data_IF_992848342617
#
_entry.id   IF_992848342617
#
_cell.length_a   1.000
_cell.length_b   1.000
_cell.length_c   1.000
_cell.angle_alpha   90.00
_cell.angle_beta   90.00
_cell.angle_gamma   90.00
#
_symmetry.space_group_name_H-M   'P 1'
#
loop_
_entity.id
_entity.type
_entity.pdbx_description
1 polymer ?
#
# COMPACT_ATOMS: atom_id res chain seq x y z
N UNK A 1 -19.48 3.50 -10.72
CA UNK A 1 -20.37 3.62 -8.90
C UNK A 1 -18.85 3.55 -8.32
N UNK A 2 -18.22 4.42 -7.19
CA UNK A 2 -17.51 4.67 -6.95
C UNK A 2 -16.90 3.24 -6.33
N UNK A 3 -15.22 3.17 -6.12
CA UNK A 3 -15.44 1.83 -5.29
C UNK A 3 -15.54 2.05 -4.09
N UNK A 4 -16.56 1.26 -3.35
CA UNK A 4 -16.81 0.90 -1.97
C UNK A 4 -15.88 0.39 -0.48
N UNK A 5 -15.01 -0.07 -1.30
CA UNK A 5 -13.48 -0.21 0.03
C UNK A 5 -12.29 0.56 -0.17
N UNK A 6 -11.18 0.89 0.22
CA UNK A 6 -9.85 1.18 0.31
C UNK A 6 -9.00 0.18 1.02
N UNK A 7 -8.07 -0.89 0.53
CA UNK A 7 -7.16 -1.60 1.24
C UNK A 7 -5.82 -0.01 0.92
N UNK A 8 -5.67 -0.65 2.58
CA UNK A 8 -4.02 0.33 2.58
C UNK A 8 -3.12 -0.66 3.37
N UNK A 9 -2.03 -0.58 2.17
CA UNK A 9 -0.81 -1.29 1.98
C UNK A 9 0.21 -0.25 2.54
N UNK A 10 0.59 0.08 3.84
CA UNK A 10 1.71 0.95 4.20
C UNK A 10 3.12 0.48 5.04
N UNK A 11 4.57 1.01 4.75
CA UNK A 11 5.32 0.48 4.95
C UNK A 11 6.39 1.26 6.54
N UNK A 12 5.62 0.25 7.51
CA UNK A 12 6.57 1.25 8.78
C UNK A 12 8.07 1.98 8.34
N UNK A 13 7.79 3.52 9.74
CA UNK A 13 9.53 3.89 9.16
C UNK A 13 10.27 3.23 9.94
N UNK A 14 10.31 2.55 10.40
CA UNK A 14 10.96 1.32 10.82
C UNK A 14 11.07 -0.33 10.91
N UNK A 15 12.06 -0.97 11.59
CA UNK A 15 12.07 -2.31 11.07
C UNK A 15 11.61 -2.98 12.94
N UNK A 16 10.27 -3.55 12.46
CA UNK A 16 9.78 -4.26 13.45
C UNK A 16 10.23 -4.72 14.28
N UNK A 17 11.19 -5.20 14.41
CA UNK A 17 12.55 -6.55 15.36
C UNK A 17 13.61 -5.50 15.65
N UNK A 18 14.32 -4.81 14.27
CA UNK A 18 15.84 -4.12 14.87
C UNK A 18 15.31 -2.64 15.20
N UNK A 19 14.32 -2.20 14.74
CA UNK A 19 14.17 -0.79 15.13
C UNK A 19 14.97 0.15 14.29
N UNK A 20 15.85 -0.80 12.98
CA UNK A 20 16.45 0.07 12.10
C UNK A 20 15.48 0.97 11.14
N UNK A 21 16.03 2.19 10.43
CA UNK A 21 15.07 3.05 9.64
C UNK A 21 14.72 2.22 8.55
N UNK A 22 13.47 2.38 7.61
CA UNK A 22 13.31 2.22 6.51
C UNK A 22 14.44 2.52 5.57
N UNK A 23 14.51 1.49 4.70
CA UNK A 23 15.39 1.70 3.56
C UNK A 23 13.97 1.15 2.40
N UNK A 24 13.85 2.24 1.44
CA UNK A 24 13.26 2.02 0.43
C UNK A 24 13.63 2.64 -1.02
N UNK A 25 13.48 2.04 -1.70
CA UNK A 25 13.55 2.68 -3.24
C UNK A 25 11.87 2.42 -3.77
N UNK A 26 11.96 3.63 -4.01
CA UNK A 26 11.05 4.63 -4.67
C UNK A 26 10.91 4.53 -5.58
N UNK A 27 11.94 4.69 -6.72
CA UNK A 27 12.19 4.19 -8.08
C UNK A 27 12.00 2.71 -8.46
N UNK A 28 12.33 1.72 -7.62
CA UNK A 28 12.17 0.35 -8.03
C UNK A 28 10.30 0.42 -7.62
N UNK A 29 9.99 1.20 -6.81
CA UNK A 29 8.08 0.55 -6.42
C UNK A 29 7.86 1.38 -7.77
N UNK A 30 8.41 2.46 -7.62
CA UNK A 30 7.05 3.21 -9.47
C UNK A 30 7.15 2.21 -10.34
N UNK A 31 9.14 2.18 -11.12
CA UNK A 31 8.92 1.52 -12.05
C UNK A 31 8.49 0.11 -12.41
N UNK A 32 8.51 -0.66 -11.27
CA UNK A 32 8.67 -2.16 -11.30
C UNK A 32 7.48 -3.08 -10.79
N UNK A 33 7.33 -2.21 -9.54
CA UNK A 33 6.96 -2.95 -8.10
C UNK A 33 5.27 -3.10 -8.46
N UNK A 34 4.91 -1.19 -9.12
CA UNK A 34 3.65 -0.67 -8.86
C UNK A 34 3.11 -1.55 -10.20
N UNK A 35 3.77 -1.60 -11.30
CA UNK A 35 3.28 -2.05 -12.91
C UNK A 35 2.84 -3.68 -12.59
N UNK A 36 3.62 -4.22 -11.83
CA UNK A 36 3.66 -5.86 -11.71
C UNK A 36 1.98 -6.14 -10.99
N UNK A 37 1.90 -5.22 -9.45
CA UNK A 37 0.57 -4.89 -8.63
C UNK A 37 -0.56 -5.11 -9.62
N UNK A 38 -0.64 -3.91 -10.48
CA UNK A 38 -1.69 -3.78 -11.34
C UNK A 38 -2.20 -4.55 -12.36
N UNK A 39 -1.03 -5.46 -12.91
CA UNK A 39 -1.41 -6.37 -13.96
C UNK A 39 -1.94 -7.55 -12.86
N UNK A 40 -0.93 -8.06 -11.41
CA UNK A 40 -1.53 -9.12 -10.99
C UNK A 40 -3.19 -9.07 -10.42
N UNK A 41 -3.09 -7.80 -10.07
CA UNK A 41 -4.81 -7.37 -9.15
C UNK A 41 -5.61 -7.37 -9.99
N UNK A 42 -5.26 -6.58 -11.03
CA UNK A 42 -6.47 -5.70 -12.00
C UNK A 42 -7.64 -7.19 -12.09
N UNK A 43 -7.14 -8.39 -12.82
CA UNK A 43 -8.21 -9.39 -13.28
C UNK A 43 -8.89 -10.07 -11.66
N UNK A 44 -8.77 -9.26 -10.28
CA UNK A 44 -9.66 -9.73 -9.18
C UNK A 44 -10.41 -8.42 -9.00
N UNK A 45 -10.12 -7.54 -9.44
CA UNK A 45 -11.39 -6.31 -8.86
C UNK A 45 -10.24 -5.39 -8.41
N UNK A 46 -8.93 -4.62 -8.95
CA UNK A 46 -8.42 -4.08 -8.48
C UNK A 46 -8.93 -2.25 -9.24
N UNK A 47 -9.34 -1.80 -9.02
CA UNK A 47 -10.12 -0.27 -9.77
C UNK A 47 -9.37 0.77 -10.13
N UNK A 48 -8.65 0.92 -9.04
CA UNK A 48 -7.35 2.09 -8.88
C UNK A 48 -6.36 2.31 -7.79
N UNK A 49 -5.31 2.93 -7.99
CA UNK A 49 -4.35 2.99 -6.74
C UNK A 49 -4.08 4.47 -6.70
N UNK A 50 -3.34 4.91 -5.41
CA UNK A 50 -2.81 5.87 -5.02
C UNK A 50 -1.49 5.69 -4.68
N UNK A 51 -0.58 6.48 -4.44
CA UNK A 51 0.63 6.86 -3.50
C UNK A 51 1.01 7.69 -2.94
N UNK A 52 1.43 7.80 -1.37
CA UNK A 52 1.42 8.82 -0.54
C UNK A 52 2.98 8.45 -0.09
N UNK A 53 3.21 9.57 -0.04
CA UNK A 53 5.03 9.70 0.66
C UNK A 53 4.98 10.57 1.58
N UNK A 54 5.11 10.10 2.79
CA UNK A 54 5.55 11.46 4.06
C UNK A 54 6.96 11.55 4.47
N UNK A 55 6.67 12.97 4.53
CA UNK A 55 8.26 13.74 4.99
C UNK A 55 8.44 12.69 6.38
N UNK A 56 9.46 12.78 6.45
CA UNK A 56 11.00 12.31 7.73
C UNK A 56 11.46 13.36 8.28
N UNK A 57 11.67 14.66 8.66
CA UNK A 57 10.19 14.23 10.00
C UNK A 57 9.03 14.90 9.26
N UNK A 58 7.93 14.82 9.64
CA UNK A 58 6.66 15.15 9.54
C UNK A 58 6.42 17.17 9.15
N UNK A 59 6.24 17.41 8.06
CA UNK A 59 6.26 18.92 8.43
C UNK A 59 5.05 19.76 9.55
N UNK A 60 4.22 18.93 10.05
CA UNK A 60 3.09 19.17 10.92
C UNK A 60 3.73 19.50 12.28
N UNK A 61 4.30 17.82 12.75
CA UNK A 61 4.49 17.44 13.91
C UNK A 61 6.14 17.65 14.30
N UNK A 62 7.08 17.38 12.95
CA UNK A 62 8.36 17.49 13.30
C UNK A 62 8.92 16.25 14.25
N UNK A 63 7.45 14.97 13.89
CA UNK A 63 8.05 14.29 14.69
C UNK A 63 8.06 13.21 13.13
N UNK A 64 9.16 11.76 13.54
CA UNK A 64 9.00 10.90 12.45
C UNK A 64 7.44 10.09 12.87
N UNK A 65 6.59 10.33 11.31
CA UNK A 65 5.79 9.18 10.90
C UNK A 65 5.55 8.16 11.40
N UNK A 66 4.84 7.37 12.07
CA UNK A 66 4.57 5.96 11.91
C UNK A 66 5.25 4.85 10.57
N UNK A 67 4.75 5.85 9.48
CA UNK A 67 4.73 4.92 7.89
C UNK A 67 5.36 5.97 7.19
N UNK A 68 6.01 5.81 6.29
CA UNK A 68 6.87 6.72 5.49
C UNK A 68 5.85 6.44 4.06
N UNK A 69 5.63 5.43 3.78
CA UNK A 69 4.78 5.35 2.04
C UNK A 69 3.79 4.03 2.26
N UNK A 70 2.56 4.88 1.54
CA UNK A 70 1.51 4.63 1.95
C UNK A 70 0.91 4.35 0.55
N UNK A 71 0.36 3.01 0.19
CA UNK A 71 -0.25 3.12 -0.99
C UNK A 71 -1.84 2.13 -0.75
N UNK A 72 -2.72 2.84 -1.40
CA UNK A 72 -4.53 2.77 -1.19
C UNK A 72 -5.10 2.22 -2.56
N UNK A 73 -5.43 1.22 -2.47
CA UNK A 73 -5.70 0.32 -3.42
C UNK A 73 -7.47 0.32 -3.55
N UNK A 74 -8.34 0.54 -4.32
CA UNK A 74 -9.72 0.41 -4.23
C UNK A 74 -10.46 -0.54 -5.16
N UNK A 75 -11.27 -0.98 -4.57
CA UNK A 75 -11.61 -2.40 -5.08
C UNK A 75 -13.22 -1.90 -4.39
N UNK A 76 -13.96 -2.85 -4.70
CA UNK A 76 -15.52 -2.79 -4.80
C UNK A 76 -16.04 -3.91 -3.81
N UNK A 77 -15.64 -5.02 -3.55
CA UNK A 77 -15.52 -5.35 -2.33
C UNK A 77 -13.83 -6.43 -1.45
N UNK A 78 -14.42 -7.15 -0.46
CA UNK A 78 -13.48 -7.24 0.61
C UNK A 78 -13.20 -8.74 -0.22
N UNK A 79 -13.59 -9.51 -0.97
CA UNK A 79 -13.87 -10.77 -1.68
C UNK A 79 -12.82 -10.77 -2.51
N UNK A 80 -12.92 -9.82 -3.46
CA UNK A 80 -12.18 -8.85 -4.70
C UNK A 80 -10.50 -9.11 -3.59
N UNK A 81 -10.93 -8.23 -2.81
CA UNK A 81 -9.02 -7.94 -2.29
C UNK A 81 -8.34 -9.12 -1.64
N UNK A 82 -9.31 -9.98 -1.38
CA UNK A 82 -8.52 -11.29 -0.56
C UNK A 82 -8.35 -12.06 -1.70
N UNK A 83 -9.24 -12.27 -3.00
CA UNK A 83 -8.70 -13.14 -4.22
C UNK A 83 -7.40 -12.53 -5.03
N UNK A 84 -7.01 -10.94 -5.03
CA UNK A 84 -5.56 -10.41 -5.31
C UNK A 84 -4.99 -10.69 -4.55
N UNK A 85 -4.96 -11.07 -3.05
CA UNK A 85 -3.47 -11.01 -1.94
C UNK A 85 -3.38 -12.73 -2.38
N UNK A 86 -4.15 -13.31 -1.95
CA UNK A 86 -3.92 -15.19 -2.06
C UNK A 86 -3.51 -15.12 -3.91
N UNK A 87 -4.09 -14.66 -4.89
CA UNK A 87 -3.65 -15.13 -5.72
C UNK A 87 -2.43 -14.13 -6.27
N UNK A 88 -2.07 -13.06 -5.91
CA UNK A 88 -0.63 -12.47 -5.99
C UNK A 88 0.66 -12.73 -5.48
N UNK A 89 0.12 -13.19 -4.15
CA UNK A 89 0.95 -13.10 -2.80
C UNK A 89 2.20 -14.00 -3.46
N UNK A 90 2.44 -15.03 -4.01
CA UNK A 90 3.38 -15.52 -4.72
C UNK A 90 4.45 -15.31 -5.96
N UNK A 91 3.75 -14.27 -6.75
CA UNK A 91 4.77 -12.68 -7.32
C UNK A 91 5.01 -11.77 -6.71
N UNK A 92 3.92 -11.05 -5.81
CA UNK A 92 4.89 -9.35 -5.14
C UNK A 92 4.96 -9.67 -3.79
N UNK A 93 5.26 -10.93 -2.71
CA UNK A 93 6.08 -10.96 -1.90
C UNK A 93 7.13 -10.66 -2.27
N UNK A 94 8.12 -11.85 -2.78
CA UNK A 94 9.31 -11.95 -3.12
C UNK A 94 9.62 -10.49 -3.63
N UNK A 95 8.90 -9.63 -4.49
CA UNK A 95 9.53 -8.24 -4.91
C UNK A 95 9.82 -7.91 -3.89
N UNK A 96 8.78 -7.71 -2.70
CA UNK A 96 9.02 -6.41 -1.64
C UNK A 96 10.10 -6.47 -1.08
N UNK A 97 11.15 -7.82 -1.17
CA UNK A 97 12.63 -7.50 -0.39
C UNK A 97 13.68 -6.51 -1.54
N UNK A 98 12.96 -6.54 -2.78
CA UNK A 98 14.02 -5.73 -3.77
C UNK A 98 13.72 -3.93 -3.20
N UNK A 99 12.97 -3.79 -2.74
CA UNK A 99 13.13 -2.34 -2.29
C UNK A 99 12.33 -1.68 -1.07
N UNK A 100 12.52 -3.14 -0.41
CA UNK A 100 12.24 -2.56 1.45
C UNK A 100 12.22 -3.21 2.12
N UNK A 101 13.19 -2.48 3.29
CA UNK A 101 13.71 -3.24 3.56
C UNK A 101 12.90 -4.15 5.29
N UNK A 102 11.35 -3.65 5.10
CA UNK A 102 10.43 -3.85 5.53
C UNK A 102 9.07 -4.46 5.01
N UNK A 103 8.29 -5.44 5.80
CA UNK A 103 6.99 -5.73 5.34
C UNK A 103 5.82 -4.79 5.79
N UNK A 104 5.13 -4.48 4.66
CA UNK A 104 4.17 -3.71 4.64
C UNK A 104 3.21 -3.76 5.75
N UNK A 105 1.77 -3.44 6.47
CA UNK A 105 1.09 -3.50 6.84
C UNK A 105 -0.47 -3.08 6.39
N UNK A 106 -1.47 -4.42 6.02
CA UNK A 106 -2.22 -4.06 5.15
C UNK A 106 -3.59 -4.04 6.23
N UNK A 107 -4.38 -3.04 5.95
CA UNK A 107 -5.65 -3.21 6.59
C UNK A 107 -7.01 -2.14 5.45
N UNK A 108 -8.50 -2.73 5.56
CA UNK A 108 -9.10 -2.41 4.75
C UNK A 108 -10.09 -1.13 5.60
N UNK A 109 -10.44 -0.86 5.15
CA UNK A 109 -12.32 0.31 5.39
C UNK A 109 -12.86 0.61 4.22
N UNK A 110 -14.20 0.76 4.33
CA UNK A 110 -15.31 1.26 3.64
C UNK A 110 -14.97 2.94 3.41
N UNK A 111 -15.39 3.16 2.63
CA UNK A 111 -15.51 4.40 1.61
C UNK A 111 -16.80 5.35 2.34
N UNK A 112 -16.72 6.06 3.11
CA UNK A 112 -17.91 6.92 3.03
C UNK A 112 -18.13 7.36 1.72
N UNK A 113 -19.46 7.82 1.89
CA UNK A 113 -20.14 8.60 0.64
C UNK A 113 -19.95 10.02 1.49
N UNK A 114 -19.51 11.23 0.83
CA UNK A 114 -20.33 12.26 1.14
C UNK A 114 -21.39 12.69 1.40
N UNK A 115 -22.02 12.66 2.56
CA UNK A 115 -23.34 13.53 2.67
C UNK A 115 -23.23 14.47 1.83
N UNK A 116 -24.16 14.54 0.88
CA UNK A 116 -24.70 16.11 0.02
C UNK A 116 -25.12 16.86 1.10
N UNK A 117 -24.59 17.84 1.10
CA UNK A 117 -25.38 19.14 2.69
C UNK A 117 -25.91 20.06 1.28
#
# INVERSE_FOLDING_TARGET
MASKIAAVVAYPSKHPETGEPLKFDMTYYLSTHMPLIEKTWRPYGLRSWSITEFQNPCPLTGETPPYLVQTTCYFDTVEELKTALEKGAETTKPDVEKFSSVFPRIWVGERGERSKE
#
